data_IF_813014245125
#
_entry.id   IF_813014245125
#
_cell.length_a   1.000
_cell.length_b   1.000
_cell.length_c   1.000
_cell.angle_alpha   90.00
_cell.angle_beta   90.00
_cell.angle_gamma   90.00
#
_symmetry.space_group_name_H-M   'P 1'
#
loop_
_entity.id
_entity.type
_entity.pdbx_description
1 polymer ?
#
# COMPACT_ATOMS: atom_id res chain seq x y z
N UNK A 1 -0.25 -11.91 -0.07
CA UNK A 1 -1.26 -11.43 -0.92
C UNK A 1 -0.32 -10.06 -2.01
N UNK A 2 1.07 -10.56 -2.10
CA UNK A 2 2.21 -9.45 -2.74
C UNK A 2 2.34 -10.10 -3.63
N UNK A 3 1.48 -10.02 -4.73
CA UNK A 3 1.80 -10.07 -6.26
C UNK A 3 1.76 -8.63 -7.23
N UNK A 4 1.73 -7.17 -7.12
CA UNK A 4 1.11 -6.27 -7.27
C UNK A 4 2.08 -5.52 -6.91
N UNK A 5 3.39 -5.06 -6.05
CA UNK A 5 4.18 -4.63 -6.09
C UNK A 5 5.16 -3.93 -7.41
N UNK A 6 4.47 -4.90 -8.42
CA UNK A 6 5.29 -3.82 -9.70
C UNK A 6 5.39 -2.72 -10.13
N UNK A 7 3.77 -2.16 -9.88
CA UNK A 7 2.75 -1.00 -10.56
C UNK A 7 3.64 0.01 -9.23
N UNK A 8 4.52 0.12 -8.80
CA UNK A 8 4.46 1.38 -7.23
C UNK A 8 5.85 2.01 -7.71
N UNK A 9 6.80 1.57 -8.57
CA UNK A 9 7.80 2.06 -8.95
C UNK A 9 7.81 3.23 -9.90
N UNK A 10 6.77 2.89 -10.63
CA UNK A 10 6.85 3.87 -12.16
C UNK A 10 6.49 6.13 -11.98
N UNK A 11 6.47 5.86 -10.69
CA UNK A 11 5.75 7.47 -10.55
C UNK A 11 6.66 8.07 -10.48
N UNK A 12 7.67 7.85 -9.97
CA UNK A 12 8.92 9.10 -9.02
C UNK A 12 10.29 9.17 -9.79
N UNK A 13 10.85 8.05 -11.39
CA UNK A 13 11.77 8.38 -11.88
C UNK A 13 12.00 9.33 -12.80
N UNK A 14 10.74 10.04 -13.18
CA UNK A 14 11.34 10.94 -14.43
C UNK A 14 11.56 12.45 -14.26
N UNK A 15 11.06 12.99 -13.19
CA UNK A 15 10.76 14.06 -12.33
C UNK A 15 12.35 14.85 -11.80
N UNK A 16 13.01 13.45 -11.49
CA UNK A 16 14.25 13.67 -10.82
C UNK A 16 15.50 14.11 -11.27
N UNK A 17 15.38 13.63 -12.93
CA UNK A 17 16.72 13.71 -13.54
C UNK A 17 16.66 15.69 -14.17
N UNK A 18 15.85 16.39 -14.13
CA UNK A 18 15.47 17.70 -14.30
C UNK A 18 15.77 18.55 -13.46
N UNK A 19 16.05 18.11 -12.13
CA UNK A 19 16.48 19.41 -11.15
C UNK A 19 18.00 19.56 -10.77
N UNK A 20 18.96 18.85 -11.41
CA UNK A 20 20.38 19.37 -11.43
C UNK A 20 20.99 18.95 -12.43
N UNK A 21 20.46 19.84 -13.02
CA UNK A 21 21.53 20.31 -14.89
C UNK A 21 21.71 21.92 -14.39
N UNK A 22 22.66 22.22 -13.52
CA UNK A 22 23.04 23.43 -13.47
C UNK A 22 24.30 23.50 -14.91
N UNK A 23 24.02 24.30 -16.03
CA UNK A 23 25.10 24.23 -17.21
C UNK A 23 26.64 24.53 -16.32
N UNK A 24 27.14 23.70 -16.72
CA UNK A 24 28.98 23.82 -16.55
C UNK A 24 29.31 25.22 -16.81
N UNK A 25 29.66 26.31 -15.94
CA UNK A 25 30.42 26.99 -15.86
C UNK A 25 31.85 26.49 -17.14
N UNK A 26 32.02 27.55 -18.11
CA UNK A 26 33.06 27.42 -18.83
C UNK A 26 34.43 27.76 -17.33
N UNK A 27 35.06 26.92 -17.38
CA UNK A 27 36.21 27.15 -16.87
C UNK A 27 37.64 27.36 -17.43
N UNK A 28 38.00 28.43 -16.84
CA UNK A 28 39.40 28.24 -17.44
C UNK A 28 40.75 27.79 -16.83
N UNK A 29 39.96 26.82 -15.94
CA UNK A 29 41.21 26.14 -15.26
C UNK A 29 41.19 24.79 -15.58
N UNK A 30 43.03 24.50 -16.31
CA UNK A 30 42.80 23.11 -16.63
C UNK A 30 44.15 22.77 -17.56
N UNK A 31 44.51 21.54 -17.51
CA UNK A 31 45.61 21.27 -18.57
C UNK A 31 45.76 21.38 -19.93
N UNK A 32 45.01 22.77 -20.33
CA UNK A 32 45.04 23.31 -21.87
C UNK A 32 44.22 24.97 -21.97
N UNK A 33 45.22 25.57 -22.59
CA UNK A 33 44.44 27.14 -22.19
C UNK A 33 43.21 27.09 -23.89
N UNK A 34 41.92 26.98 -23.54
CA UNK A 34 41.13 26.86 -24.62
C UNK A 34 40.96 28.80 -25.09
N UNK A 35 41.33 29.09 -25.99
CA UNK A 35 41.22 30.23 -26.88
C UNK A 35 40.25 30.99 -26.72
N UNK A 36 40.14 32.36 -26.32
CA UNK A 36 39.17 33.33 -26.11
C UNK A 36 37.92 33.01 -27.55
N UNK A 37 38.45 32.55 -28.71
CA UNK A 37 37.25 32.59 -29.83
C UNK A 37 36.65 31.13 -29.60
N UNK A 38 37.04 30.18 -28.96
CA UNK A 38 36.45 28.88 -28.85
C UNK A 38 35.52 29.13 -27.98
N UNK A 39 36.34 30.10 -26.65
CA UNK A 39 35.00 30.41 -25.47
C UNK A 39 33.98 31.06 -25.80
N UNK A 40 34.10 32.11 -26.51
CA UNK A 40 32.85 32.71 -26.95
C UNK A 40 32.36 32.06 -27.70
N UNK A 41 32.25 30.80 -28.31
CA UNK A 41 31.48 30.22 -29.49
C UNK A 41 31.20 29.12 -28.93
N UNK A 42 31.69 28.82 -27.45
CA UNK A 42 30.91 27.43 -26.76
C UNK A 42 30.02 27.84 -26.21
N UNK A 43 30.01 29.24 -25.39
CA UNK A 43 28.88 30.66 -24.66
C UNK A 43 27.93 30.74 -25.37
N UNK A 44 28.03 31.02 -26.34
CA UNK A 44 26.90 30.81 -27.58
C UNK A 44 25.89 29.33 -28.01
N UNK A 45 26.76 28.20 -27.76
CA UNK A 45 26.23 27.45 -28.40
C UNK A 45 25.35 26.81 -26.77
N UNK A 46 25.36 27.14 -25.46
CA UNK A 46 25.15 27.41 -24.18
C UNK A 46 24.03 28.03 -24.26
N UNK A 47 24.12 29.25 -24.75
CA UNK A 47 22.86 30.12 -24.65
C UNK A 47 21.28 29.49 -25.83
N UNK A 48 22.25 29.33 -26.88
CA UNK A 48 21.28 28.68 -27.85
C UNK A 48 20.49 27.35 -27.45
N UNK A 49 21.01 26.50 -26.55
CA UNK A 49 20.26 25.35 -26.26
C UNK A 49 19.72 25.57 -24.78
N UNK A 50 19.51 26.89 -23.81
CA UNK A 50 19.33 27.53 -23.10
C UNK A 50 17.92 28.19 -23.80
N UNK A 51 17.77 28.86 -24.38
CA UNK A 51 17.17 29.18 -25.71
C UNK A 51 15.90 28.23 -26.54
N UNK A 52 16.10 26.84 -26.40
CA UNK A 52 15.52 25.99 -26.97
C UNK A 52 16.09 26.03 -29.00
N UNK A 53 17.60 26.42 -28.74
CA UNK A 53 17.58 27.06 -30.85
C UNK A 53 18.68 25.83 -31.15
N UNK A 54 17.59 24.63 -30.62
CA UNK A 54 18.46 23.32 -30.67
C UNK A 54 19.31 22.77 -32.30
N UNK A 55 18.69 23.48 -33.19
CA UNK A 55 19.40 23.71 -34.65
C UNK A 55 20.15 24.73 -35.01
N UNK A 56 20.33 25.63 -33.90
CA UNK A 56 21.17 26.79 -34.40
C UNK A 56 22.61 26.36 -33.22
N UNK A 57 22.32 25.21 -32.27
CA UNK A 57 22.97 25.07 -31.20
C UNK A 57 24.10 23.70 -32.04
N UNK A 58 22.93 22.70 -32.80
CA UNK A 58 24.07 21.50 -33.38
C UNK A 58 24.38 22.07 -34.55
N UNK A 59 24.54 23.44 -35.53
CA UNK A 59 25.44 23.73 -36.40
C UNK A 59 26.55 24.06 -35.93
N UNK A 60 25.89 25.18 -35.20
CA UNK A 60 27.38 25.70 -34.07
C UNK A 60 28.76 24.99 -33.52
N UNK A 61 28.24 23.61 -33.02
CA UNK A 61 28.90 22.39 -32.32
C UNK A 61 29.45 21.88 -33.23
N UNK A 62 28.81 21.68 -34.25
CA UNK A 62 29.67 20.82 -36.10
C UNK A 62 30.96 21.87 -36.30
N UNK A 63 30.24 23.31 -36.17
CA UNK A 63 31.45 24.08 -36.69
C UNK A 63 32.17 24.30 -36.30
N UNK A 64 32.33 24.36 -34.74
CA UNK A 64 33.35 24.19 -33.90
C UNK A 64 33.76 22.66 -34.03
N UNK A 65 33.20 21.63 -33.99
CA UNK A 65 34.47 20.52 -33.46
C UNK A 65 35.27 20.73 -35.10
N UNK A 66 35.09 21.06 -36.09
CA UNK A 66 36.05 20.99 -37.28
C UNK A 66 37.20 21.92 -37.11
N UNK A 67 36.87 22.79 -36.23
CA UNK A 67 38.12 23.83 -36.12
C UNK A 67 38.95 23.54 -35.01
N UNK A 68 38.78 22.93 -33.65
CA UNK A 68 39.06 22.56 -32.33
C UNK A 68 40.57 21.72 -33.16
N UNK A 69 41.61 22.01 -32.37
CA UNK A 69 42.36 21.08 -32.85
C UNK A 69 43.52 20.71 -31.43
N UNK A 70 43.06 20.70 -30.28
CA UNK A 70 43.81 20.22 -29.35
C UNK A 70 42.46 19.28 -28.31
N UNK A 71 42.55 18.98 -27.29
CA UNK A 71 41.58 17.65 -26.68
C UNK A 71 40.78 18.50 -25.79
N UNK A 72 41.52 19.56 -25.15
CA UNK A 72 40.58 20.49 -24.03
C UNK A 72 39.84 21.01 -24.94
N UNK A 73 39.85 21.76 -25.71
CA UNK A 73 38.74 22.57 -26.18
C UNK A 73 37.44 21.73 -26.97
N UNK A 74 38.42 19.86 -27.67
CA UNK A 74 37.47 19.21 -28.13
C UNK A 74 36.81 18.68 -27.08
N UNK A 75 37.27 18.47 -26.06
CA UNK A 75 36.21 18.09 -25.10
C UNK A 75 35.12 18.62 -24.60
N UNK A 76 35.08 20.12 -24.37
CA UNK A 76 34.57 21.18 -23.88
C UNK A 76 33.56 21.09 -25.19
N UNK A 77 33.78 21.09 -26.86
CA UNK A 77 32.80 21.05 -27.52
C UNK A 77 32.15 19.50 -27.78
N UNK A 78 32.56 18.33 -27.08
CA UNK A 78 32.05 16.80 -27.38
C UNK A 78 30.83 17.08 -26.10
N UNK A 79 31.47 17.71 -24.94
CA UNK A 79 30.12 18.10 -24.32
C UNK A 79 29.55 18.79 -24.28
N UNK A 80 29.19 19.85 -24.80
CA UNK A 80 28.27 20.56 -25.20
C UNK A 80 27.48 19.69 -26.36
N UNK A 81 28.12 18.49 -27.11
CA UNK A 81 27.02 17.75 -28.07
C UNK A 81 26.19 17.00 -27.24
N UNK A 82 26.80 16.29 -26.38
CA UNK A 82 26.59 15.03 -25.74
C UNK A 82 25.20 15.68 -25.21
N UNK A 83 25.22 17.09 -24.41
CA UNK A 83 24.36 17.78 -23.70
C UNK A 83 23.22 18.04 -24.23
N UNK A 84 23.40 18.34 -25.87
CA UNK A 84 22.31 18.54 -26.63
C UNK A 84 21.89 17.59 -27.34
N UNK A 85 22.36 16.72 -27.53
CA UNK A 85 21.25 15.12 -28.00
C UNK A 85 21.20 14.70 -26.29
N UNK A 86 21.70 14.58 -25.00
CA UNK A 86 20.57 14.21 -24.32
C UNK A 86 19.74 15.20 -23.84
N UNK A 87 19.53 16.61 -24.36
CA UNK A 87 17.83 17.16 -24.20
C UNK A 87 17.39 16.97 -25.16
N UNK A 88 17.63 16.64 -26.00
CA UNK A 88 16.72 15.86 -27.38
C UNK A 88 16.18 14.44 -27.48
N UNK A 89 16.94 14.00 -26.41
CA UNK A 89 16.18 12.57 -25.57
C UNK A 89 16.95 11.51 -27.00
N UNK A 90 17.88 12.00 -27.94
CA UNK A 90 19.35 11.14 -28.50
C UNK A 90 20.24 10.29 -27.55
N UNK A 91 19.93 9.88 -26.64
CA UNK A 91 20.45 8.91 -25.61
C UNK A 91 21.77 8.40 -26.02
N UNK A 92 21.58 7.78 -27.03
CA UNK A 92 22.85 6.57 -27.89
C UNK A 92 24.09 7.35 -27.72
N UNK A 93 23.94 8.78 -29.03
CA UNK A 93 24.74 9.92 -29.29
C UNK A 93 25.32 10.07 -27.99
N UNK A 94 24.42 11.26 -27.02
CA UNK A 94 25.07 11.74 -25.87
C UNK A 94 25.64 10.54 -25.42
N UNK A 95 25.66 9.38 -25.08
CA UNK A 95 26.56 8.48 -24.42
C UNK A 95 27.94 8.56 -25.10
N UNK A 96 27.80 8.21 -26.65
CA UNK A 96 29.43 8.71 -27.43
C UNK A 96 29.86 9.39 -26.95
N UNK A 97 29.18 11.05 -27.31
CA UNK A 97 29.52 12.53 -27.22
C UNK A 97 30.65 11.70 -25.84
N UNK A 98 29.47 12.08 -24.54
CA UNK A 98 30.25 12.11 -23.07
C UNK A 98 31.67 11.03 -23.06
N UNK A 99 31.25 9.50 -22.99
CA UNK A 99 32.78 8.53 -23.25
C UNK A 99 33.86 9.10 -23.97
N UNK A 100 33.54 9.57 -25.66
CA UNK A 100 34.89 10.20 -26.17
C UNK A 100 35.35 11.34 -25.20
N UNK A 101 34.20 12.51 -24.71
CA UNK A 101 34.56 13.45 -23.54
C UNK A 101 35.65 13.15 -22.48
N UNK A 102 35.65 11.79 -21.88
CA UNK A 102 35.91 10.81 -20.87
C UNK A 102 37.79 10.30 -21.32
N UNK A 103 37.26 9.72 -22.31
CA UNK A 103 38.38 8.94 -23.11
C UNK A 103 39.84 10.26 -23.42
N UNK A 104 39.14 11.62 -23.63
CA UNK A 104 40.41 12.64 -23.59
C UNK A 104 41.16 13.27 -22.52
N UNK A 105 41.04 12.74 -21.47
CA UNK A 105 41.14 12.90 -20.10
C UNK A 105 41.54 14.48 -20.40
N UNK A 106 40.58 15.61 -20.64
CA UNK A 106 41.27 16.90 -20.91
C UNK A 106 40.22 18.23 -19.78
N UNK A 107 39.53 17.48 -19.19
CA UNK A 107 38.42 18.14 -18.14
C UNK A 107 39.51 18.15 -17.20
N UNK A 108 38.82 18.63 -16.52
CA UNK A 108 39.02 19.40 -14.64
C UNK A 108 38.09 18.31 -14.00
N UNK A 109 38.93 18.05 -13.03
CA UNK A 109 38.57 16.58 -11.96
C UNK A 109 36.61 16.93 -11.52
N UNK A 110 36.79 17.97 -11.23
CA UNK A 110 34.94 18.59 -11.10
C UNK A 110 34.72 18.06 -12.12
N UNK A 111 34.67 18.80 -13.59
CA UNK A 111 33.79 18.21 -14.32
C UNK A 111 33.94 16.54 -15.15
N UNK A 112 34.93 16.29 -14.77
CA UNK A 112 34.88 14.75 -14.85
C UNK A 112 34.06 13.91 -14.19
N UNK A 113 33.78 14.43 -13.03
CA UNK A 113 33.45 13.83 -12.02
C UNK A 113 31.77 13.83 -12.02
N UNK A 114 31.72 15.42 -12.60
CA UNK A 114 29.91 15.45 -13.34
C UNK A 114 29.71 14.89 -14.00
N UNK A 115 30.26 14.68 -15.25
CA UNK A 115 30.13 13.96 -16.71
C UNK A 115 29.94 12.47 -16.19
N UNK A 116 30.83 11.66 -15.47
CA UNK A 116 30.91 10.28 -14.72
C UNK A 116 29.23 10.11 -14.67
N UNK A 117 28.98 11.18 -13.35
CA UNK A 117 27.21 11.10 -12.80
C UNK A 117 26.50 11.17 -13.79
N UNK A 118 26.74 12.30 -14.87
CA UNK A 118 25.95 12.11 -15.79
C UNK A 118 25.71 11.19 -17.13
N UNK A 119 26.52 10.37 -17.03
CA UNK A 119 26.34 9.46 -17.80
C UNK A 119 25.63 7.92 -17.66
N UNK A 120 26.24 7.69 -15.89
CA UNK A 120 25.31 6.75 -15.32
C UNK A 120 24.11 7.31 -15.33
N UNK A 121 23.45 7.95 -15.01
CA UNK A 121 22.06 8.78 -14.94
C UNK A 121 21.54 8.23 -16.37
N UNK A 122 22.12 8.44 -17.61
CA UNK A 122 21.53 8.25 -18.57
C UNK A 122 21.42 7.07 -18.84
N UNK A 123 22.75 5.79 -18.49
CA UNK A 123 22.15 4.71 -18.31
C UNK A 123 21.47 4.47 -18.05
N UNK A 124 21.11 4.89 -16.45
CA UNK A 124 19.97 4.26 -15.72
C UNK A 124 18.45 4.66 -16.37
N UNK A 125 18.49 5.81 -17.26
CA UNK A 125 17.32 6.13 -17.94
C UNK A 125 16.90 5.57 -19.09
N UNK A 126 18.03 4.62 -19.49
CA UNK A 126 18.46 3.83 -21.04
C UNK A 126 18.18 2.26 -20.11
N UNK A 127 17.97 1.97 -18.93
CA UNK A 127 17.68 0.72 -18.19
C UNK A 127 19.01 -0.22 -18.62
N UNK A 128 20.17 0.59 -19.06
CA UNK A 128 21.30 -0.19 -18.78
C UNK A 128 22.00 0.07 -17.18
N UNK A 129 21.16 -0.97 -16.01
CA UNK A 129 21.71 -0.47 -14.92
C UNK A 129 23.07 -1.33 -14.84
N UNK A 130 23.54 -2.08 -15.08
CA UNK A 130 24.76 -2.66 -15.13
C UNK A 130 25.49 -1.34 -15.11
N UNK A 131 25.79 -0.68 -16.78
CA UNK A 131 26.40 0.38 -16.92
C UNK A 131 26.07 1.66 -16.31
N UNK A 132 25.05 1.68 -15.48
CA UNK A 132 25.02 2.57 -14.95
C UNK A 132 25.41 2.33 -13.50
N UNK A 133 25.62 1.33 -12.96
CA UNK A 133 26.44 0.78 -11.58
C UNK A 133 27.84 1.27 -11.86
N UNK A 134 28.19 0.79 -12.71
CA UNK A 134 29.92 0.67 -13.17
C UNK A 134 30.29 2.69 -13.67
N UNK A 135 29.41 3.51 -13.76
CA UNK A 135 29.75 4.79 -13.96
C UNK A 135 29.44 5.45 -12.94
N UNK A 136 28.59 5.18 -11.79
CA UNK A 136 28.55 5.44 -10.54
C UNK A 136 29.72 5.09 -9.42
N UNK A 137 30.58 3.93 -9.73
CA UNK A 137 31.77 3.53 -8.93
C UNK A 137 33.05 4.17 -9.54
N UNK A 138 32.63 4.31 -10.76
CA UNK A 138 34.23 5.39 -11.42
C UNK A 138 33.80 6.63 -10.86
N UNK A 139 32.54 7.21 -10.45
CA UNK A 139 32.13 8.58 -10.39
C UNK A 139 32.89 8.76 -8.70
N UNK A 140 33.07 7.76 -8.00
CA UNK A 140 32.67 7.40 -6.53
C UNK A 140 34.83 7.40 -6.59
N UNK A 141 34.91 6.98 -7.22
CA UNK A 141 36.88 6.30 -7.00
C UNK A 141 37.44 7.43 -7.89
N UNK A 142 36.83 8.08 -9.06
CA UNK A 142 37.79 9.29 -9.60
C UNK A 142 37.44 10.56 -8.30
N UNK A 143 36.68 11.00 -7.60
CA UNK A 143 36.01 11.75 -6.76
C UNK A 143 36.90 11.91 -5.92
N UNK A 144 37.09 10.33 -5.07
CA UNK A 144 37.88 10.26 -3.89
C UNK A 144 39.42 10.65 -4.16
N UNK A 145 40.02 10.17 -5.41
CA UNK A 145 41.03 10.05 -5.72
C UNK A 145 41.51 11.81 -6.28
N UNK A 146 40.59 12.27 -6.83
CA UNK A 146 41.26 13.32 -7.32
C UNK A 146 40.30 15.08 -7.34
N UNK A 147 39.36 14.70 -6.20
CA UNK A 147 38.56 15.92 -5.17
C UNK A 147 38.93 16.54 -4.11
N UNK A 148 40.02 17.32 -3.35
CA UNK A 148 40.11 17.68 -2.29
C UNK A 148 38.79 18.05 -1.37
N UNK A 149 38.40 17.30 -0.26
CA UNK A 149 37.22 17.06 0.40
C UNK A 149 35.65 16.86 -0.31
N UNK A 150 35.88 15.31 -1.60
CA UNK A 150 35.13 15.38 -2.44
C UNK A 150 33.97 14.46 -1.50
N UNK A 151 32.58 14.85 -1.37
CA UNK A 151 31.08 14.54 -0.63
C UNK A 151 30.24 14.41 -1.66
N UNK A 152 30.57 12.94 -1.99
CA UNK A 152 29.12 12.39 -3.04
C UNK A 152 28.07 12.69 -2.14
N UNK A 153 26.63 13.27 -3.18
CA UNK A 153 25.43 13.41 -2.48
C UNK A 153 24.80 12.11 -2.20
N UNK A 154 23.56 12.32 -1.19
CA UNK A 154 22.99 10.88 -0.96
C UNK A 154 21.95 10.38 -1.94
N UNK A 155 21.50 11.27 -3.23
CA UNK A 155 21.25 10.97 -4.16
C UNK A 155 21.92 10.05 -4.93
N UNK A 156 23.30 9.62 -4.95
CA UNK A 156 24.00 9.21 -5.99
C UNK A 156 24.13 7.61 -5.53
N UNK A 157 23.83 7.46 -4.44
CA UNK A 157 24.17 6.12 -3.49
C UNK A 157 22.77 5.46 -3.87
N UNK A 158 21.43 6.49 -3.51
CA UNK A 158 20.25 6.39 -3.80
C UNK A 158 19.82 5.31 -5.11
N UNK A 159 20.55 6.18 -6.73
CA UNK A 159 20.56 5.64 -8.17
C UNK A 159 21.53 4.51 -8.21
N UNK A 160 22.06 4.28 -7.26
CA UNK A 160 23.15 2.91 -7.24
C UNK A 160 22.41 1.75 -6.74
N UNK A 161 21.33 1.64 -5.45
CA UNK A 161 20.84 0.90 -5.05
C UNK A 161 19.60 0.39 -5.82
N UNK A 162 18.95 1.95 -6.33
CA UNK A 162 17.95 1.51 -7.46
C UNK A 162 18.18 0.86 -8.47
N UNK A 163 19.61 0.95 -9.27
CA UNK A 163 20.06 0.45 -10.42
C UNK A 163 19.84 -1.10 -9.86
N UNK A 164 20.96 -1.34 -8.86
CA UNK A 164 20.95 -2.98 -8.50
C UNK A 164 19.65 -3.43 -8.03
N UNK A 165 18.14 -2.65 -7.84
CA UNK A 165 17.10 -3.26 -7.13
C UNK A 165 16.33 -3.80 -8.70
N UNK A 166 16.89 -2.96 -9.80
CA UNK A 166 16.55 -2.78 -11.24
C UNK A 166 17.22 -4.47 -11.90
N UNK A 167 18.18 -4.78 -11.20
CA UNK A 167 18.95 -6.11 -12.12
C UNK A 167 18.68 -6.96 -10.94
N UNK A 168 17.60 -6.96 -9.72
CA UNK A 168 16.89 -7.96 -8.63
C UNK A 168 18.23 -8.39 -7.98
N UNK A 169 19.69 -7.71 -7.69
CA UNK A 169 20.13 -7.33 -6.85
C UNK A 169 19.99 -6.71 -5.65
N UNK A 170 19.43 -7.10 -4.53
CA UNK A 170 18.77 -6.80 -3.53
C UNK A 170 19.74 -6.45 -2.31
N UNK A 171 20.66 -7.65 -2.08
CA UNK A 171 21.77 -7.70 -1.27
C UNK A 171 22.96 -6.86 -1.37
N UNK A 172 23.17 -6.26 -2.61
CA UNK A 172 24.24 -5.02 -3.34
C UNK A 172 23.30 -4.45 -3.36
N UNK A 173 22.33 -4.14 -3.19
CA UNK A 173 21.72 -2.29 -2.94
C UNK A 173 21.73 -1.98 -1.74
N UNK A 174 22.05 -2.86 -0.29
CA UNK A 174 21.17 -2.27 1.25
C UNK A 174 22.45 -1.58 1.51
N UNK A 175 24.29 -1.93 1.30
CA UNK A 175 24.76 -1.13 1.67
C UNK A 175 24.87 0.58 1.00
N UNK A 176 24.43 0.93 -0.56
CA UNK A 176 24.35 2.06 -0.91
C UNK A 176 23.24 2.83 -0.73
N UNK A 177 21.67 2.10 -0.42
CA UNK A 177 20.56 2.72 0.45
C UNK A 177 21.24 2.96 1.99
N UNK A 178 22.04 2.66 2.38
CA UNK A 178 22.30 2.61 3.98
C UNK A 178 23.30 4.04 3.83
N UNK A 179 24.40 4.05 3.12
CA UNK A 179 24.89 5.17 3.01
C UNK A 179 24.79 6.47 2.85
N UNK A 180 23.21 5.97 1.67
CA UNK A 180 22.20 7.78 1.51
C UNK A 180 21.76 7.92 2.46
N UNK A 181 21.48 6.71 3.52
CA UNK A 181 20.49 7.31 4.72
C UNK A 181 21.42 8.05 5.63
N UNK A 182 22.96 7.08 5.75
CA UNK A 182 23.81 8.19 6.90
C UNK A 182 24.18 9.40 6.75
N UNK A 183 24.31 9.50 5.26
CA UNK A 183 24.81 10.89 4.41
C UNK A 183 23.80 12.20 4.70
N UNK A 184 22.36 11.83 4.70
CA UNK A 184 21.25 12.92 4.78
C UNK A 184 20.87 13.40 6.09
N UNK A 185 21.22 14.68 6.09
CA UNK A 185 21.41 16.07 7.07
C UNK A 185 19.67 15.43 7.62
N UNK A 186 18.52 15.50 6.93
CA UNK A 186 17.93 15.24 7.48
C UNK A 186 16.48 13.91 6.97
N UNK A 187 15.39 13.42 7.45
CA UNK A 187 15.03 11.90 7.18
C UNK A 187 14.43 12.12 6.07
N UNK A 188 14.92 10.94 4.60
CA UNK A 188 14.27 11.39 3.54
C UNK A 188 13.17 9.99 3.26
N UNK A 189 12.48 10.34 3.09
CA UNK A 189 11.65 9.23 2.79
C UNK A 189 11.27 8.55 1.58
N UNK A 190 12.48 8.75 0.73
CA UNK A 190 12.67 8.18 -0.72
C UNK A 190 13.49 7.19 -0.07
N UNK A 191 14.10 7.38 0.57
CA UNK A 191 15.73 6.54 1.34
C UNK A 191 15.13 5.31 1.82
N UNK A 192 14.47 5.56 2.71
CA UNK A 192 13.35 4.53 3.58
C UNK A 192 12.86 3.57 2.87
N UNK A 193 11.61 4.30 1.91
CA UNK A 193 10.52 3.34 1.29
C UNK A 193 11.77 2.44 0.19
N UNK A 194 12.77 3.27 -0.44
CA UNK A 194 13.62 1.99 -1.09
C UNK A 194 14.09 0.96 -0.31
N UNK A 195 14.25 1.06 1.21
CA UNK A 195 15.53 0.23 2.12
C UNK A 195 13.65 -0.61 2.11
N UNK A 196 13.04 -0.04 2.33
CA UNK A 196 11.79 -1.13 2.78
C UNK A 196 11.56 -2.23 1.62
N UNK A 197 11.77 -1.40 0.40
CA UNK A 197 10.94 -2.71 -0.48
C UNK A 197 12.55 -3.27 -0.59
N UNK A 198 13.66 -3.38 -0.81
CA UNK A 198 15.16 -4.14 -0.42
C UNK A 198 15.06 -5.45 0.17
N UNK A 199 14.47 -4.94 1.88
CA UNK A 199 14.34 -5.77 2.96
C UNK A 199 12.92 -6.94 2.35
N UNK A 200 11.89 -5.94 2.33
CA UNK A 200 10.36 -6.96 1.45
C UNK A 200 11.07 -7.91 0.46
N UNK A 201 11.62 -7.79 -0.80
CA UNK A 201 11.93 -8.84 -1.89
C UNK A 201 12.97 -9.81 -1.31
N UNK A 202 14.00 -9.11 -0.09
CA UNK A 202 14.69 -10.01 0.46
C UNK A 202 13.91 -11.05 1.32
N UNK A 203 12.52 -10.93 1.51
CA UNK A 203 12.09 -11.68 2.41
C UNK A 203 12.19 -11.49 4.59
N UNK A 204 13.19 -10.15 4.33
CA UNK A 204 13.84 -10.30 5.49
C UNK A 204 12.48 -8.73 6.32
N UNK A 205 11.09 -9.74 6.70
CA UNK A 205 9.92 -9.27 7.10
C UNK A 205 10.09 -8.29 8.49
N UNK A 206 11.73 -8.87 9.21
CA UNK A 206 11.79 -7.93 10.71
C UNK A 206 12.46 -6.55 10.17
N UNK A 207 13.32 -6.68 9.25
CA UNK A 207 14.19 -5.78 9.00
C UNK A 207 13.32 -4.83 7.93
N UNK A 208 12.29 -5.14 7.49
CA UNK A 208 11.23 -4.40 6.45
C UNK A 208 10.34 -3.52 7.74
N UNK A 209 9.91 -4.85 8.72
CA UNK A 209 9.39 -3.80 9.58
C UNK A 209 9.76 -2.65 10.94
N UNK A 210 10.95 -2.53 11.11
CA UNK A 210 11.94 -1.53 11.50
C UNK A 210 11.74 -0.78 10.90
N UNK A 211 12.28 -0.87 9.37
CA UNK A 211 12.53 0.52 8.43
C UNK A 211 11.14 1.24 8.36
N UNK A 212 9.77 0.32 8.80
CA UNK A 212 8.47 0.91 8.59
C UNK A 212 8.28 1.78 9.98
N UNK A 213 8.85 1.15 10.78
CA UNK A 213 8.73 1.71 12.10
C UNK A 213 9.81 3.62 12.47
N UNK A 214 10.66 3.08 12.03
CA UNK A 214 11.73 4.25 11.49
C UNK A 214 11.22 5.01 10.69
N UNK A 215 10.45 5.12 9.91
CA UNK A 215 9.23 5.88 8.93
C UNK A 215 8.02 6.93 9.41
N UNK A 216 7.63 5.62 10.60
CA UNK A 216 6.93 5.79 11.22
C UNK A 216 6.81 7.10 12.37
N UNK A 217 8.17 6.61 13.00
CA UNK A 217 8.63 8.50 13.55
C UNK A 217 8.57 9.60 13.15
N UNK A 218 8.85 9.89 11.70
CA UNK A 218 8.99 10.68 11.26
C UNK A 218 7.56 11.29 10.10
N UNK A 219 7.08 10.56 9.70
CA UNK A 219 5.45 10.41 9.07
C UNK A 219 4.25 9.34 9.55
N UNK A 220 4.45 9.83 11.05
CA UNK A 220 3.70 8.98 11.92
C UNK A 220 1.96 8.89 11.10
N UNK A 221 1.65 9.93 9.98
CA UNK A 221 0.23 9.96 9.44
C UNK A 221 -0.09 9.34 8.45
N UNK A 222 0.97 8.44 7.69
CA UNK A 222 0.92 8.16 6.70
C UNK A 222 0.05 6.81 6.79
N UNK A 223 -1.03 6.75 6.20
CA UNK A 223 -1.49 5.19 6.42
C UNK A 223 -1.16 4.16 5.67
N UNK A 224 -0.18 4.55 4.60
CA UNK A 224 0.61 3.29 3.99
C UNK A 224 1.05 2.54 4.44
N UNK A 225 2.12 2.96 5.18
CA UNK A 225 2.95 2.56 6.11
C UNK A 225 2.33 2.36 7.38
N UNK A 226 1.54 2.31 7.86
CA UNK A 226 0.77 1.52 9.11
C UNK A 226 0.07 0.21 8.22
N UNK A 227 -0.19 0.13 7.47
CA UNK A 227 -1.21 -0.70 6.63
C UNK A 227 0.21 -1.99 5.93
N UNK A 228 1.37 -1.34 5.68
CA UNK A 228 2.60 -2.24 5.48
C UNK A 228 3.27 -2.43 6.56
N UNK A 229 3.02 -2.13 7.84
CA UNK A 229 3.38 -2.63 8.83
C UNK A 229 3.11 -3.53 9.57
N UNK A 230 1.26 -3.62 9.62
CA UNK A 230 0.51 -4.16 9.24
C UNK A 230 0.86 -5.64 8.86
N UNK A 231 1.06 -5.02 7.43
CA UNK A 231 1.45 -6.60 6.49
C UNK A 231 2.51 -7.42 7.17
N UNK A 232 3.48 -6.46 7.09
CA UNK A 232 4.66 -7.63 7.86
C UNK A 232 4.89 -8.08 9.18
N UNK A 233 3.91 -7.62 10.08
CA UNK A 233 3.83 -8.37 11.20
C UNK A 233 2.72 -9.33 10.99
N UNK A 234 2.16 -9.61 9.81
CA UNK A 234 1.07 -10.48 9.52
C UNK A 234 2.07 -11.65 8.66
N UNK A 235 3.21 -11.44 8.12
CA UNK A 235 4.18 -12.10 7.84
C UNK A 235 5.25 -12.77 9.07
N UNK A 236 5.14 -12.14 9.45
CA UNK A 236 6.36 -12.58 10.89
C UNK A 236 5.18 -13.52 12.09
N UNK A 237 3.68 -13.70 11.72
CA UNK A 237 3.13 -13.98 12.86
C UNK A 237 3.03 -13.48 13.98
N UNK A 238 2.87 -11.99 14.32
CA UNK A 238 3.35 -11.30 14.98
C UNK A 238 1.66 -10.42 15.59
N UNK A 239 0.61 -11.20 15.99
CA UNK A 239 -0.79 -10.90 16.06
C UNK A 239 -0.62 -9.39 16.53
N UNK A 240 -0.09 -9.59 17.97
CA UNK A 240 -0.02 -8.30 18.45
C UNK A 240 0.64 -7.18 18.01
N UNK A 241 1.41 -7.43 17.28
CA UNK A 241 2.00 -5.67 16.82
C UNK A 241 1.41 -5.49 15.60
N UNK A 242 0.23 -6.74 14.53
CA UNK A 242 -0.52 -6.25 13.65
C UNK A 242 -1.38 -5.74 14.07
N UNK A 243 -2.07 -5.73 15.34
CA UNK A 243 -3.32 -5.08 16.21
C UNK A 243 -2.60 -3.68 16.71
N UNK A 244 -1.83 -3.69 16.89
CA UNK A 244 -0.82 -2.80 17.07
C UNK A 244 -0.70 -1.56 15.95
N UNK A 245 -0.59 -2.03 15.09
CA UNK A 245 0.19 -1.40 13.40
C UNK A 245 -1.39 -0.73 12.88
N UNK A 246 -2.79 -1.58 13.43
CA UNK A 246 -4.06 -1.04 12.82
C UNK A 246 -4.81 -0.34 13.92
N UNK A 247 -4.78 -0.50 15.31
CA UNK A 247 -5.34 -0.04 16.26
C UNK A 247 -4.94 1.84 16.29
N UNK A 248 -3.40 1.89 16.18
CA UNK A 248 -3.19 2.99 16.56
C UNK A 248 -3.77 4.06 15.11
N UNK A 249 -3.26 3.95 14.13
CA UNK A 249 -4.03 4.98 13.03
C UNK A 249 -5.86 4.52 12.68
N UNK A 250 -6.43 3.58 13.74
CA UNK A 250 -7.82 4.14 13.40
C UNK A 250 -8.03 4.78 15.19
N UNK A 251 -7.21 4.98 15.99
CA UNK A 251 -7.13 5.99 16.92
C UNK A 251 -7.36 7.22 16.69
N UNK A 252 -6.60 7.42 15.60
CA UNK A 252 -6.04 8.65 14.96
C UNK A 252 -6.90 9.34 13.60
N UNK A 253 -8.51 8.25 13.78
CA UNK A 253 -8.90 8.15 12.30
C UNK A 253 -8.64 8.73 11.21
N UNK A 254 -7.01 7.85 10.66
CA UNK A 254 -6.44 7.76 9.68
C UNK A 254 -7.04 6.73 8.90
N UNK A 255 -8.09 5.98 9.23
CA UNK A 255 -8.92 5.29 8.85
C UNK A 255 -9.56 5.81 7.43
N UNK A 256 -9.45 5.18 6.13
CA UNK A 256 -9.96 5.53 4.68
C UNK A 256 -10.24 4.96 3.80
N UNK A 257 -10.47 3.62 3.89
CA UNK A 257 -10.69 2.20 3.10
C UNK A 257 -11.59 1.10 4.27
N UNK A 258 -12.24 0.34 3.45
CA UNK A 258 -12.87 -0.93 3.80
C UNK A 258 -11.91 -1.80 4.16
N UNK A 259 -10.95 -2.41 4.07
CA UNK A 259 -9.77 -3.07 4.33
C UNK A 259 -9.25 -2.63 5.77
N UNK A 260 -9.16 -1.58 6.14
CA UNK A 260 -8.97 -1.25 7.35
C UNK A 260 -10.06 -1.46 8.38
N UNK A 261 -11.39 -1.50 8.19
CA UNK A 261 -11.55 -1.47 9.68
C UNK A 261 -11.95 -3.17 9.49
N UNK A 262 -12.15 -3.63 8.19
CA UNK A 262 -12.80 -5.12 7.90
C UNK A 262 -10.98 -5.68 9.05
N UNK A 263 -9.79 -5.34 8.58
CA UNK A 263 -8.54 -6.06 9.19
C UNK A 263 -8.86 -6.03 10.84
N UNK A 264 -9.12 -4.69 11.11
CA UNK A 264 -8.99 -4.47 12.52
C UNK A 264 -9.74 -5.17 13.70
N UNK A 265 -11.04 -4.81 12.55
CA UNK A 265 -11.98 -6.30 13.55
C UNK A 265 -12.05 -7.27 13.33
N UNK A 266 -11.10 -7.94 12.02
CA UNK A 266 -10.64 -9.28 12.30
C UNK A 266 -9.92 -9.92 13.03
N UNK A 267 -8.69 -8.72 13.62
CA UNK A 267 -7.74 -8.68 14.69
C UNK A 267 -8.18 -8.77 15.68
N UNK A 268 -9.48 -8.18 16.16
CA UNK A 268 -10.35 -8.32 17.71
C UNK A 268 -10.96 -9.33 17.70
N UNK A 269 -11.78 -9.84 16.81
CA UNK A 269 -12.46 -11.27 16.86
C UNK A 269 -11.32 -12.33 17.12
N UNK A 270 -10.21 -12.26 16.14
CA UNK A 270 -8.76 -13.44 16.76
C UNK A 270 -8.45 -13.19 18.43
N UNK A 271 -8.57 -12.14 18.85
CA UNK A 271 -8.25 -11.92 20.10
C UNK A 271 -9.49 -11.85 21.17
N UNK A 272 -10.52 -12.39 20.72
CA UNK A 272 -11.57 -12.52 21.34
C UNK A 272 -11.89 -11.44 22.31
N UNK A 273 -11.78 -10.26 21.41
CA UNK A 273 -12.60 -8.94 21.65
C UNK A 273 -13.69 -8.18 21.02
N UNK A 274 -14.93 -9.11 20.57
CA UNK A 274 -16.21 -9.18 19.85
C UNK A 274 -16.33 -7.61 20.00
N UNK A 275 -16.67 -7.03 21.46
CA UNK A 275 -17.12 -5.46 21.67
C UNK A 275 -16.30 -4.43 20.75
N UNK A 276 -15.04 -4.77 21.01
CA UNK A 276 -14.15 -3.75 20.26
C UNK A 276 -14.13 -4.00 18.71
N UNK A 277 -14.30 -5.56 18.15
CA UNK A 277 -14.18 -5.24 17.07
C UNK A 277 -15.84 -4.89 16.22
N UNK A 278 -16.79 -4.92 17.02
CA UNK A 278 -18.17 -5.14 16.57
C UNK A 278 -17.99 -3.10 16.45
N UNK A 279 -17.29 -2.54 17.41
CA UNK A 279 -17.46 -0.91 17.38
C UNK A 279 -16.71 -0.52 15.72
N UNK A 280 -15.56 -1.22 15.74
CA UNK A 280 -14.41 -0.82 14.86
C UNK A 280 -15.66 -0.89 13.30
N UNK A 281 -16.22 -1.99 13.21
CA UNK A 281 -16.80 -2.26 12.12
C UNK A 281 -18.07 -1.83 11.57
N UNK A 282 -18.99 -1.02 12.82
CA UNK A 282 -19.66 -0.52 12.39
C UNK A 282 -19.56 1.16 12.55
N UNK A 283 -18.03 1.56 13.26
CA UNK A 283 -17.71 2.64 12.88
C UNK A 283 -17.52 2.93 11.59
N UNK A 284 -16.61 2.03 10.83
CA UNK A 284 -16.41 2.24 9.24
C UNK A 284 -17.77 2.04 8.64
N UNK A 285 -18.86 1.48 8.79
CA UNK A 285 -20.27 1.51 8.36
C UNK A 285 -20.92 3.29 8.26
N UNK A 286 -20.69 3.65 9.56
CA UNK A 286 -21.32 5.10 9.96
C UNK A 286 -20.55 6.24 9.22
N UNK A 287 -19.21 6.07 8.99
CA UNK A 287 -18.23 6.54 7.93
C UNK A 287 -18.23 6.30 6.48
N UNK A 288 -19.34 5.70 6.14
CA UNK A 288 -19.50 5.26 4.74
C UNK A 288 -18.42 4.66 3.91
N UNK A 289 -17.21 4.09 4.88
CA UNK A 289 -16.54 3.40 4.00
C UNK A 289 -16.55 1.71 4.15
N UNK A 290 -17.34 1.22 4.95
CA UNK A 290 -17.65 -0.15 5.20
C UNK A 290 -19.20 -0.31 4.73
N UNK A 291 -19.27 -0.69 3.60
CA UNK A 291 -20.90 -1.02 2.77
C UNK A 291 -21.61 -1.77 3.49
N UNK A 292 -22.93 -1.11 4.04
CA UNK A 292 -24.16 -1.63 4.57
C UNK A 292 -24.72 -2.89 3.93
N UNK A 293 -24.10 -3.99 3.34
CA UNK A 293 -24.90 -5.57 2.83
C UNK A 293 -24.36 -6.76 3.66
N UNK A 294 -25.37 -7.87 3.24
CA UNK A 294 -25.74 -9.07 3.78
C UNK A 294 -23.99 -9.54 4.14
N UNK A 295 -23.09 -9.00 3.54
CA UNK A 295 -21.37 -9.81 4.68
C UNK A 295 -21.17 -9.02 5.50
N UNK A 296 -21.05 -7.87 5.25
CA UNK A 296 -20.28 -6.92 6.83
C UNK A 296 -21.88 -6.87 7.61
N UNK A 297 -22.94 -6.39 7.31
CA UNK A 297 -23.89 -6.79 8.98
C UNK A 297 -24.04 -8.20 9.13
N UNK A 298 -23.80 -9.31 8.54
CA UNK A 298 -23.80 -10.49 9.15
C UNK A 298 -22.85 -10.65 9.93
N UNK A 299 -21.72 -10.14 9.96
CA UNK A 299 -20.45 -9.66 10.77
C UNK A 299 -20.48 -9.83 11.67
N UNK A 300 -21.62 -7.95 11.71
CA UNK A 300 -21.19 -7.27 12.76
C UNK A 300 -22.39 -7.69 14.46
N UNK A 301 -23.52 -8.33 12.91
CA UNK A 301 -24.44 -8.85 14.04
C UNK A 301 -24.03 -10.18 14.83
N UNK A 302 -23.61 -11.11 14.01
CA UNK A 302 -22.39 -11.92 14.75
C UNK A 302 -21.29 -11.25 16.10
N UNK A 303 -20.66 -10.31 15.75
CA UNK A 303 -19.82 -9.62 16.37
C UNK A 303 -20.36 -9.29 17.65
N UNK A 304 -21.89 -8.51 17.35
CA UNK A 304 -22.74 -7.78 18.58
C UNK A 304 -23.31 -9.25 19.98
N UNK A 305 -23.23 -10.45 18.83
CA UNK A 305 -23.78 -11.71 19.96
C UNK A 305 -22.78 -12.42 20.20
N UNK A 306 -21.77 -12.29 20.22
CA UNK A 306 -20.56 -12.65 20.87
C UNK A 306 -20.04 -11.78 21.54
N UNK A 307 -20.68 -10.36 21.61
CA UNK A 307 -20.16 -9.98 22.64
C UNK A 307 -21.36 -9.36 23.60
N UNK A 308 -22.88 -10.50 23.53
CA UNK A 308 -23.41 -10.01 24.49
C UNK A 308 -24.26 -8.82 24.56
N UNK A 309 -24.04 -8.13 23.27
CA UNK A 309 -24.96 -6.87 23.24
C UNK A 309 -26.30 -7.34 22.40
N UNK A 310 -27.43 -7.49 22.58
CA UNK A 310 -28.15 -8.68 21.93
C UNK A 310 -28.74 -7.91 21.37
N UNK A 311 -29.52 -6.35 22.35
CA UNK A 311 -30.49 -5.29 21.47
C UNK A 311 -30.09 -4.60 20.64
N UNK A 312 -28.52 -4.55 19.98
CA UNK A 312 -27.60 -4.05 19.16
C UNK A 312 -27.75 -5.69 18.00
N UNK A 313 -27.33 -6.40 18.33
CA UNK A 313 -27.90 -7.44 17.48
C UNK A 313 -29.04 -7.50 16.57
N UNK A 314 -29.70 -7.66 17.62
CA UNK A 314 -31.57 -7.55 16.67
C UNK A 314 -31.52 -6.05 15.92
N UNK A 315 -30.82 -5.06 16.35
CA UNK A 315 -31.04 -4.45 15.36
C UNK A 315 -30.50 -4.14 14.37
N UNK A 316 -29.47 -4.87 13.94
CA UNK A 316 -28.12 -4.98 12.95
C UNK A 316 -28.92 -6.28 12.13
N UNK A 317 -29.36 -7.03 13.14
CA UNK A 317 -30.57 -8.36 11.93
C UNK A 317 -31.83 -8.05 11.40
N UNK A 318 -32.56 -6.87 11.93
CA UNK A 318 -33.24 -6.20 11.30
C UNK A 318 -32.89 -5.53 10.12
N UNK A 319 -32.00 -4.75 10.08
CA UNK A 319 -31.41 -4.45 8.91
C UNK A 319 -30.94 -5.16 7.64
N UNK A 320 -30.11 -6.37 8.44
CA UNK A 320 -29.94 -7.20 7.66
C UNK A 320 -30.92 -8.16 6.98
N UNK A 321 -32.21 -8.34 7.30
CA UNK A 321 -33.03 -8.89 6.12
C UNK A 321 -34.01 -8.30 5.79
N UNK A 322 -33.66 -6.76 5.70
CA UNK A 322 -34.13 -5.57 5.12
C UNK A 322 -32.85 -6.06 4.00
N UNK A 323 -32.18 -6.17 3.92
CA UNK A 323 -31.35 -6.34 2.91
C UNK A 323 -30.69 -7.64 2.50
N UNK A 324 -31.54 -8.62 2.46
CA UNK A 324 -31.46 -10.28 2.19
C UNK A 324 -32.74 -9.87 1.47
N UNK A 325 -33.61 -9.89 2.15
CA UNK A 325 -35.24 -10.07 1.62
C UNK A 325 -35.35 -11.33 2.47
N UNK A 326 -34.57 -12.10 3.50
CA UNK A 326 -34.78 -13.51 3.64
C UNK A 326 -35.33 -13.88 5.50
N UNK A 327 -35.98 -14.72 5.78
CA UNK A 327 -36.52 -14.80 7.00
C UNK A 327 -35.32 -15.19 8.21
N UNK A 328 -34.27 -15.47 7.70
CA UNK A 328 -33.17 -16.21 8.70
C UNK A 328 -32.83 -15.20 9.42
N UNK A 329 -32.30 -13.95 8.71
CA UNK A 329 -31.68 -12.99 9.86
C UNK A 329 -33.28 -12.97 11.30
N UNK A 330 -34.59 -12.68 10.56
CA UNK A 330 -35.27 -13.07 11.77
C UNK A 330 -35.58 -14.26 12.75
N UNK A 331 -35.20 -15.70 11.66
CA UNK A 331 -35.34 -16.60 12.85
C UNK A 331 -34.16 -16.13 13.75
N UNK A 332 -33.09 -15.79 13.59
CA UNK A 332 -31.58 -15.71 14.75
C UNK A 332 -32.61 -14.39 15.61
N UNK A 333 -33.08 -13.88 15.37
CA UNK A 333 -33.71 -12.65 15.96
C UNK A 333 -34.95 -13.45 17.37
N UNK A 334 -35.62 -14.34 16.82
CA UNK A 334 -36.44 -14.93 17.54
C UNK A 334 -35.50 -16.32 18.33
N UNK A 335 -34.52 -16.46 18.13
CA UNK A 335 -33.34 -17.60 19.04
C UNK A 335 -32.84 -16.49 20.21
N UNK A 336 -32.35 -14.96 19.95
CA UNK A 336 -32.16 -14.48 20.70
C UNK A 336 -32.95 -14.11 21.85
N UNK A 337 -34.41 -13.57 21.40
CA UNK A 337 -35.39 -13.74 22.22
C UNK A 337 -35.94 -14.66 23.27
N UNK A 338 -35.80 -16.09 22.41
CA UNK A 338 -35.99 -17.01 23.44
C UNK A 338 -35.13 -17.21 24.52
N UNK A 339 -33.97 -16.96 24.54
CA UNK A 339 -32.98 -16.69 25.26
C UNK A 339 -33.41 -15.62 26.50
N UNK A 340 -33.74 -14.80 26.21
CA UNK A 340 -33.76 -13.68 27.26
C UNK A 340 -35.74 -13.72 27.72
N UNK A 341 -36.19 -14.60 27.49
CA UNK A 341 -37.54 -15.18 27.57
C UNK A 341 -38.31 -13.89 27.35
N UNK A 342 -38.68 -13.30 26.28
CA UNK A 342 -39.29 -12.54 25.46
C UNK A 342 -39.84 -12.70 24.72
N UNK A 343 -41.17 -13.35 25.34
CA UNK A 343 -41.95 -14.34 24.53
C UNK A 343 -42.80 -13.75 23.71
N UNK A 344 -43.44 -12.54 23.61
CA UNK A 344 -44.50 -11.73 22.78
C UNK A 344 -43.20 -11.23 21.24
N UNK A 345 -42.02 -10.83 21.94
CA UNK A 345 -40.94 -10.65 20.95
C UNK A 345 -40.09 -11.93 19.92
N UNK A 346 -40.43 -12.79 20.59
CA UNK A 346 -40.27 -14.59 19.93
C UNK A 346 -41.34 -14.94 18.98
N UNK A 347 -42.52 -14.59 19.66
CA UNK A 347 -43.57 -15.15 18.40
C UNK A 347 -43.65 -14.40 17.37
N UNK A 348 -43.57 -12.77 17.63
CA UNK A 348 -43.33 -11.68 16.30
C UNK A 348 -42.02 -12.22 15.27
N UNK A 349 -40.69 -12.19 15.89
CA UNK A 349 -39.93 -12.60 14.70
C UNK A 349 -40.24 -13.72 14.65
N UNK A 350 -40.35 -14.92 15.29
CA UNK A 350 -40.45 -16.21 14.54
C UNK A 350 -41.64 -16.32 13.18
N UNK A 351 -42.59 -15.65 13.36
CA UNK A 351 -43.68 -15.77 12.33
C UNK A 351 -43.11 -14.70 11.05
N UNK A 352 -42.66 -14.05 11.33
CA UNK A 352 -41.60 -13.09 10.72
C UNK A 352 -41.10 -13.87 9.38
N UNK A 353 -39.92 -14.69 10.16
CA UNK A 353 -38.85 -15.79 9.62
C UNK A 353 -39.73 -16.58 8.84
N UNK A 354 -40.84 -17.18 9.25
CA UNK A 354 -41.77 -18.34 8.23
C UNK A 354 -42.30 -17.58 7.27
N UNK A 355 -42.84 -16.38 7.44
CA UNK A 355 -43.88 -15.52 6.24
C UNK A 355 -42.99 -14.99 5.31
N UNK A 356 -41.55 -14.86 5.65
CA UNK A 356 -40.78 -13.97 4.69
C UNK A 356 -40.15 -15.38 3.92
N UNK A 357 -40.01 -16.38 4.25
CA UNK A 357 -39.37 -17.66 3.56
C UNK A 357 -37.80 -17.72 3.22
N UNK A 358 -37.01 -18.36 2.74
CA UNK A 358 -35.98 -18.60 2.17
C UNK A 358 -34.82 -19.02 3.45
N UNK A 359 -35.80 -19.83 4.47
CA UNK A 359 -35.07 -20.66 5.95
C UNK A 359 -34.54 -21.86 5.53
N UNK A 360 -33.22 -21.72 6.09
CA UNK A 360 -32.90 -23.09 5.94
C UNK A 360 -33.30 -24.15 6.86
N UNK A 361 -34.01 -23.71 8.16
CA UNK A 361 -34.69 -24.51 9.07
C UNK A 361 -36.39 -24.01 9.26
N UNK A 362 -37.09 -24.33 8.44
CA UNK A 362 -38.37 -23.95 8.49
C UNK A 362 -39.48 -24.26 9.59
N UNK A 363 -38.90 -25.78 9.59
CA UNK A 363 -39.78 -26.15 10.74
C UNK A 363 -39.31 -25.84 11.86
N UNK A 364 -38.39 -25.68 12.34
CA UNK A 364 -37.84 -25.14 13.80
C UNK A 364 -38.22 -23.82 14.05
N UNK A 365 -38.40 -22.67 13.06
CA UNK A 365 -39.00 -21.46 13.16
C UNK A 365 -40.07 -21.77 13.96
N UNK A 366 -41.07 -22.45 13.31
CA UNK A 366 -42.51 -23.16 13.78
C UNK A 366 -42.63 -23.59 14.96
N UNK A 367 -41.83 -24.83 15.49
CA UNK A 367 -41.65 -24.87 16.98
C UNK A 367 -41.32 -24.08 17.60
N UNK A 368 -40.34 -22.54 17.47
CA UNK A 368 -40.43 -21.43 18.25
C UNK A 368 -41.46 -20.75 18.31
N UNK A 369 -42.39 -20.62 17.20
CA UNK A 369 -43.83 -19.97 17.58
C UNK A 369 -44.67 -20.61 18.31
N UNK A 370 -44.41 -21.98 18.35
CA UNK A 370 -44.80 -23.06 19.55
C UNK A 370 -44.91 -22.73 20.73
N UNK A 371 -43.39 -22.09 21.00
CA UNK A 371 -42.96 -22.63 22.28
C UNK A 371 -43.22 -20.79 23.08
N UNK A 372 -43.24 -20.16 22.04
CA UNK A 372 -43.94 -18.67 22.40
C UNK A 372 -45.10 -18.56 22.86
N UNK A 373 -46.40 -19.33 22.20
CA UNK A 373 -46.99 -19.76 22.11
C UNK A 373 -47.72 -20.60 23.55
N UNK A 374 -46.71 -21.64 23.79
CA UNK A 374 -46.93 -22.16 25.03
C UNK A 374 -46.72 -21.26 26.49
N UNK A 375 -45.65 -20.85 26.59
CA UNK A 375 -45.20 -19.79 27.10
C UNK A 375 -46.29 -18.57 27.89
N UNK A 376 -46.91 -18.71 26.96
CA UNK A 376 -47.78 -17.82 26.78
C UNK A 376 -49.31 -18.38 27.40
N UNK A 377 -49.13 -19.37 27.50
CA UNK A 377 -50.45 -20.25 27.48
C UNK A 377 -51.82 -20.39 26.87
N UNK A 378 -51.61 -19.92 25.77
CA UNK A 378 -51.88 -20.49 24.50
C UNK A 378 -52.02 -21.86 23.66
N UNK A 379 -52.68 -22.19 24.81
CA UNK A 379 -52.28 -23.87 24.42
C UNK A 379 -52.91 -24.39 22.86
N UNK A 380 -54.19 -24.25 22.37
CA UNK A 380 -54.43 -24.28 20.93
C UNK A 380 -53.64 -23.76 20.10
N UNK A 381 -52.86 -22.66 19.85
CA UNK A 381 -52.37 -22.31 19.29
C UNK A 381 -50.94 -22.74 19.33
N UNK A 382 -50.54 -22.99 20.38
CA UNK A 382 -49.04 -23.96 20.22
C UNK A 382 -48.67 -25.40 20.18
N UNK A 383 -49.94 -26.56 20.12
CA UNK A 383 -50.57 -27.68 19.24
C UNK A 383 -50.47 -27.20 17.74
N UNK A 384 -51.19 -26.23 17.40
CA UNK A 384 -51.23 -26.11 15.67
C UNK A 384 -49.84 -26.14 15.70
N UNK A 385 -48.97 -24.82 15.81
CA UNK A 385 -47.74 -24.82 15.03
C UNK A 385 -46.99 -25.90 15.42
N UNK A 386 -46.63 -26.59 16.48
CA UNK A 386 -46.31 -27.45 16.96
C UNK A 386 -46.80 -29.01 15.45
N UNK A 387 -48.18 -29.21 15.43
CA UNK A 387 -48.39 -30.05 14.15
C UNK A 387 -47.99 -30.07 13.10
N UNK A 388 -47.90 -28.20 12.62
CA UNK A 388 -47.13 -27.92 11.41
C UNK A 388 -45.92 -28.24 11.30
N UNK A 389 -45.34 -27.94 12.33
CA UNK A 389 -43.88 -28.27 12.55
C UNK A 389 -43.51 -29.39 12.47
N UNK A 390 -44.47 -30.73 12.81
CA UNK A 390 -44.12 -32.12 12.28
C UNK A 390 -44.28 -32.27 11.04
N UNK A 391 -45.10 -31.47 10.39
CA UNK A 391 -44.46 -31.91 8.51
C UNK A 391 -43.41 -31.19 8.20
N UNK A 392 -42.23 -31.25 9.02
CA UNK A 392 -40.95 -30.99 8.50
C UNK A 392 -39.61 -31.29 9.11
N UNK A 393 -38.89 -32.29 8.65
CA UNK A 393 -37.94 -32.87 8.92
C UNK A 393 -36.73 -32.66 10.29
N UNK A 394 -36.77 -31.54 9.78
CA UNK A 394 -35.98 -30.34 10.59
C UNK A 394 -36.29 -30.56 12.42
N UNK A 395 -37.69 -30.66 12.12
CA UNK A 395 -38.27 -30.28 13.44
C UNK A 395 -38.97 -31.45 13.98
N UNK A 396 -39.18 -32.49 13.48
CA UNK A 396 -40.35 -33.47 13.86
C UNK A 396 -40.34 -33.64 14.82
N UNK A 397 -39.38 -34.26 15.42
CA UNK A 397 -39.06 -35.06 16.70
C UNK A 397 -39.02 -34.08 18.12
N UNK A 398 -38.62 -32.71 18.29
CA UNK A 398 -38.75 -31.55 18.93
C UNK A 398 -40.00 -31.12 19.15
N UNK A 399 -41.05 -31.26 17.57
CA UNK A 399 -42.32 -31.23 17.60
C UNK A 399 -43.36 -31.87 18.42
N UNK A 400 -42.90 -33.22 18.03
CA UNK A 400 -43.77 -34.39 18.84
C UNK A 400 -43.71 -34.17 19.95
N UNK A 401 -42.50 -34.08 21.03
CA UNK A 401 -41.83 -33.77 22.28
C UNK A 401 -43.01 -32.35 22.84
N UNK A 402 -43.35 -31.89 22.21
CA UNK A 402 -43.84 -30.40 22.66
C UNK A 402 -45.11 -30.48 22.17
N UNK A 403 -45.92 -31.60 21.54
CA UNK A 403 -46.85 -31.74 21.18
C UNK A 403 -47.65 -32.53 22.88
N UNK A 404 -46.86 -33.64 23.18
CA UNK A 404 -47.37 -34.53 24.11
C UNK A 404 -47.26 -33.39 25.56
N UNK A 405 -46.40 -32.45 25.83
CA UNK A 405 -46.37 -31.39 26.94
C UNK A 405 -47.52 -30.62 27.04
N UNK A 406 -47.67 -30.24 25.45
CA UNK A 406 -48.97 -29.18 25.39
C UNK A 406 -50.32 -29.99 26.12
N UNK A 407 -50.37 -31.25 25.33
CA UNK A 407 -51.76 -31.99 25.84
C UNK A 407 -52.10 -32.27 27.33
N UNK A 408 -50.70 -32.73 27.75
CA UNK A 408 -50.25 -32.83 29.40
C UNK A 408 -50.83 -31.50 30.30
N UNK A 409 -50.66 -30.50 29.51
CA UNK A 409 -51.01 -29.36 30.63
C UNK A 409 -52.43 -28.95 30.41
N UNK A 410 -52.99 -28.63 29.36
CA UNK A 410 -54.19 -28.80 29.12
C UNK A 410 -55.01 -29.72 29.49
N UNK A 411 -54.57 -30.92 29.78
CA UNK A 411 -56.10 -31.98 30.31
C UNK A 411 -55.66 -31.34 31.75
N UNK A 412 -54.50 -31.12 32.36
CA UNK A 412 -54.42 -30.87 33.92
C UNK A 412 -55.57 -29.44 34.13
N UNK A 413 -55.62 -28.76 33.26
CA UNK A 413 -56.47 -27.52 33.62
C UNK A 413 -57.59 -27.80 33.07
N UNK A 414 -58.36 -28.21 32.63
CA UNK A 414 -59.87 -29.08 32.45
C UNK A 414 -60.09 -30.14 33.42
N UNK A 415 -59.57 -30.16 34.41
CA UNK A 415 -59.67 -31.11 35.61
C UNK A 415 -59.79 -29.55 36.51
#
# INVERSE_FOLDING_TARGET
>A
MIRSAQFLIWGVSLALALTLWSLPAVSQDGPGLMSQTTHNRLERIWEAIEEEEYDEAREQITRLMDRVRNDHERAHTLRASGFLHSTLEEFDQALEDFERVIELDALGSEATVDLLLNVAQLHAMEENFERSIEYIDRYLAYGEENIEDFRPRPRVYQLAAQSHLQLNQFREALPYIDTAIELSEQPNESFYRVKFTIHAELEEFQEAADTLQDMLEHWPDNMRYWYQLFGMFMELGNEEGALGALAVPYRKGLFDDTDHYVNLYRLYMFENAPFEGAQVLAAGMDAGEVPRNERYLGQLANAYVRAEETDRAISVLEELAEVEGSGEPWFRIAQLEQQRGRWEQLESAATRAYELGGLDRPGMALVLMGRAAAEQQQWDRAHTAFSRAMEYEDAERQARQWISFVEEERQLREQ
#
